data_IF_520898300004
#
_entry.id   IF_520898300004
#
_cell.length_a   1.000
_cell.length_b   1.000
_cell.length_c   1.000
_cell.angle_alpha   90.00
_cell.angle_beta   90.00
_cell.angle_gamma   90.00
#
_symmetry.space_group_name_H-M   'P 1'
#
loop_
_entity.id
_entity.type
_entity.pdbx_description
1 polymer ?
#
# COMPACT_ATOMS: atom_id res chain seq x y z
N UNK A 1 0.39 0.90 -4.26
CA UNK A 1 -0.39 0.84 -2.72
C UNK A 1 -0.68 -0.78 -2.79
N UNK A 2 -1.69 -0.71 -3.77
CA UNK A 2 -2.71 -2.08 -3.78
C UNK A 2 -1.66 -3.35 -3.55
N UNK A 3 -1.09 -3.07 -5.57
CA UNK A 3 0.17 -4.33 -5.20
C UNK A 3 0.31 -4.52 -4.13
N UNK A 4 1.08 -4.07 -3.75
CA UNK A 4 2.02 -3.99 -2.33
C UNK A 4 1.64 -4.56 -0.82
N UNK A 5 0.46 -4.35 -0.76
CA UNK A 5 -0.40 -4.81 0.26
C UNK A 5 -1.00 -6.51 -0.37
N UNK A 6 -0.77 -6.99 -1.56
CA UNK A 6 -1.08 -8.38 -1.80
C UNK A 6 0.52 -8.94 -1.53
N UNK A 7 1.08 -8.09 -2.12
CA UNK A 7 2.63 -8.64 -1.70
C UNK A 7 3.29 -8.80 -0.53
N UNK A 8 3.32 -7.86 0.16
CA UNK A 8 2.94 -8.35 1.73
C UNK A 8 2.54 -8.80 2.18
N UNK A 9 1.15 -9.11 1.44
CA UNK A 9 -0.12 -10.24 2.69
C UNK A 9 1.02 -11.68 1.90
N UNK A 10 1.38 -11.94 0.89
CA UNK A 10 2.19 -13.11 0.62
C UNK A 10 3.49 -13.24 1.57
N UNK A 11 3.98 -12.43 1.13
CA UNK A 11 5.12 -12.34 2.30
C UNK A 11 4.74 -12.36 3.79
N UNK A 12 3.93 -12.18 4.15
CA UNK A 12 3.65 -12.70 6.06
C UNK A 12 2.77 -14.12 6.11
N UNK A 13 1.94 -14.20 4.93
CA UNK A 13 1.17 -15.60 5.42
C UNK A 13 1.33 -16.76 4.26
N UNK A 14 2.48 -16.49 3.46
CA UNK A 14 2.16 -17.26 2.30
C UNK A 14 1.15 -17.50 1.24
N UNK A 15 0.52 -16.91 1.34
CA UNK A 15 -0.90 -17.13 0.88
C UNK A 15 -0.61 -16.89 -1.02
N UNK A 16 -1.50 -18.80 -1.60
CA UNK A 16 -1.42 -19.14 -2.63
C UNK A 16 -2.01 -18.45 -3.29
N UNK A 17 -3.19 -17.93 -2.78
CA UNK A 17 -4.28 -17.55 -3.93
C UNK A 17 -3.68 -15.60 -4.38
N UNK A 18 -2.88 -15.10 -3.06
CA UNK A 18 -2.76 -13.86 -3.53
C UNK A 18 -1.77 -14.43 -4.47
N UNK A 19 -0.35 -14.97 -4.37
CA UNK A 19 0.23 -15.59 -5.58
C UNK A 19 0.01 -15.57 -6.80
N UNK A 20 -1.19 -16.21 -7.12
CA UNK A 20 -1.91 -15.78 -8.12
C UNK A 20 -2.78 -14.74 -8.71
N UNK A 21 -2.95 -13.72 -8.27
CA UNK A 21 -3.25 -12.27 -8.26
C UNK A 21 -1.90 -11.52 -8.78
N UNK A 22 -1.00 -12.26 -8.26
CA UNK A 22 0.19 -11.19 -8.87
C UNK A 22 0.29 -11.85 -9.83
N UNK A 23 0.50 -13.01 -9.89
CA UNK A 23 0.91 -13.74 -11.27
C UNK A 23 0.20 -13.20 -12.45
N UNK A 24 -1.47 -12.77 -12.55
CA UNK A 24 -1.88 -11.99 -13.61
C UNK A 24 -2.40 -10.85 -13.22
N UNK A 25 -1.71 -9.80 -12.31
CA UNK A 25 -2.01 -8.64 -11.90
C UNK A 25 -2.38 -7.79 -12.88
N UNK A 26 -2.26 -7.11 -13.86
CA UNK A 26 -2.56 -6.43 -15.04
C UNK A 26 -4.34 -6.56 -14.97
N UNK A 27 -4.78 -7.87 -15.26
CA UNK A 27 -6.43 -8.26 -14.95
C UNK A 27 -7.10 -8.71 -13.55
N UNK A 28 -5.90 -8.77 -13.03
CA UNK A 28 -6.65 -8.94 -11.49
C UNK A 28 -6.76 -7.82 -10.90
N UNK A 29 -6.37 -6.85 -11.05
CA UNK A 29 -6.29 -5.15 -10.92
C UNK A 29 -8.13 -4.69 -10.96
N UNK A 30 -8.23 -5.06 -12.20
CA UNK A 30 -9.28 -4.22 -12.74
C UNK A 30 -10.73 -4.96 -11.95
N UNK A 31 -10.51 -6.20 -11.20
CA UNK A 31 -11.85 -6.83 -10.78
C UNK A 31 -11.65 -5.68 -8.98
N UNK A 32 -10.79 -4.73 -8.86
CA UNK A 32 -10.70 -4.46 -7.57
C UNK A 32 -11.66 -3.13 -7.40
N UNK A 33 -12.57 -3.09 -6.62
CA UNK A 33 -13.06 -1.38 -6.10
C UNK A 33 -12.68 -0.65 -5.07
N UNK A 34 -12.35 0.67 -5.70
CA UNK A 34 -11.57 1.57 -4.55
C UNK A 34 -12.92 1.47 -3.65
N UNK A 35 -13.14 1.53 -2.53
CA UNK A 35 -14.43 2.01 -1.64
C UNK A 35 -13.65 3.00 -0.68
N UNK A 36 -14.35 4.66 -1.38
CA UNK A 36 -14.08 6.00 -0.51
C UNK A 36 -14.71 6.80 -0.06
N UNK A 37 -15.65 6.91 1.46
CA UNK A 37 -16.22 7.67 1.00
C UNK A 37 -16.03 8.82 1.64
N UNK A 38 -16.96 10.13 1.18
CA UNK A 38 -16.95 11.77 0.87
C UNK A 38 -16.43 12.19 2.12
N UNK A 39 -17.03 11.97 2.86
CA UNK A 39 -16.51 12.63 4.39
C UNK A 39 -15.35 11.77 5.38
N UNK A 40 -14.66 10.45 4.64
CA UNK A 40 -13.63 10.08 4.63
C UNK A 40 -12.62 11.00 3.66
N UNK A 41 -12.34 11.37 2.42
CA UNK A 41 -11.77 11.69 1.56
C UNK A 41 -11.67 13.42 2.10
N UNK A 42 -12.74 13.66 2.57
CA UNK A 42 -12.57 15.56 2.58
C UNK A 42 -11.80 15.72 4.08
N UNK A 43 -11.67 14.66 4.86
CA UNK A 43 -10.57 14.59 6.37
C UNK A 43 -9.37 14.21 5.86
N UNK A 44 -9.07 13.67 4.99
CA UNK A 44 -7.85 13.25 4.50
C UNK A 44 -7.02 14.23 3.72
N UNK A 45 -7.77 15.17 2.97
CA UNK A 45 -7.60 16.08 2.06
C UNK A 45 -6.75 17.45 3.21
N UNK A 46 -7.67 17.55 4.04
CA UNK A 46 -7.61 18.86 5.25
C UNK A 46 -6.02 18.88 5.41
N UNK A 47 -5.39 17.91 5.70
CA UNK A 47 -3.62 17.81 6.02
C UNK A 47 -3.58 18.36 7.65
N UNK A 48 -4.60 18.92 8.17
CA UNK A 48 -4.23 19.51 9.02
C UNK A 48 -4.20 18.90 10.85
N UNK A 49 -3.95 17.52 10.39
CA UNK A 49 -3.78 16.47 11.60
C UNK A 49 -3.03 15.72 11.71
N UNK A 50 -1.75 15.70 12.37
CA UNK A 50 -0.93 14.78 13.30
C UNK A 50 -0.90 13.97 13.03
N UNK A 51 -2.30 13.11 13.29
CA UNK A 51 -1.94 11.57 13.21
C UNK A 51 -1.96 11.13 12.10
N UNK A 52 -2.27 11.26 11.05
CA UNK A 52 -2.01 11.35 9.46
C UNK A 52 -0.93 10.54 9.03
N UNK A 53 -0.62 9.27 8.88
CA UNK A 53 0.63 8.87 8.33
C UNK A 53 0.88 8.79 6.99
N UNK A 54 1.92 10.01 6.87
CA UNK A 54 1.64 10.42 5.23
C UNK A 54 2.35 9.58 4.61
N UNK A 55 3.55 8.54 4.97
CA UNK A 55 4.84 7.80 4.58
C UNK A 55 4.11 6.15 4.95
N UNK A 56 3.88 5.32 3.85
CA UNK A 56 3.39 3.58 3.73
C UNK A 56 5.20 3.11 4.91
N UNK A 57 4.74 2.12 5.81
CA UNK A 57 5.77 1.75 6.68
C UNK A 57 6.74 0.98 5.70
N UNK A 58 7.69 0.25 5.84
CA UNK A 58 8.65 -0.91 5.11
C UNK A 58 7.90 -1.41 4.28
N UNK A 59 8.62 -1.85 3.30
CA UNK A 59 8.02 -3.24 2.74
C UNK A 59 8.17 -4.59 3.14
N UNK A 60 7.01 -5.47 3.37
CA UNK A 60 7.41 -6.86 3.99
C UNK A 60 8.79 -7.82 3.12
N UNK A 61 8.29 -7.34 1.27
CA UNK A 61 9.24 -7.54 0.81
C UNK A 61 10.09 -6.58 0.54
N UNK A 62 11.78 -6.79 0.95
CA UNK A 62 12.73 -6.27 0.41
C UNK A 62 13.46 -5.87 -0.82
N UNK A 63 12.02 -5.52 -1.74
CA UNK A 63 13.18 -4.92 -3.16
C UNK A 63 14.18 -4.43 -2.97
N UNK A 64 14.98 -4.50 -3.47
CA UNK A 64 16.74 -3.71 -3.49
C UNK A 64 16.19 -2.25 -3.76
N UNK A 65 17.13 -1.83 -2.91
CA UNK A 65 16.67 -0.42 -2.21
C UNK A 65 16.89 0.90 -3.68
N UNK A 66 15.83 0.75 -4.64
CA UNK A 66 15.50 1.90 -5.18
C UNK A 66 14.76 2.99 -4.80
N UNK A 67 15.57 3.83 -3.67
CA UNK A 67 15.49 5.49 -3.32
C UNK A 67 15.02 5.87 -1.72
N UNK A 68 15.73 6.42 -1.13
CA UNK A 68 16.05 6.80 0.09
C UNK A 68 15.07 7.25 1.14
N UNK A 69 15.29 6.33 2.27
CA UNK A 69 15.10 7.21 3.74
C UNK A 69 15.73 8.17 4.07
N UNK A 70 14.89 9.26 3.70
CA UNK A 70 15.03 11.12 4.05
C UNK A 70 14.66 11.33 5.46
N UNK A 71 14.87 10.80 6.62
CA UNK A 71 14.52 11.20 7.76
C UNK A 71 15.12 12.37 7.91
N UNK A 72 14.22 13.81 8.07
CA UNK A 72 14.45 14.97 8.69
C UNK A 72 13.82 14.95 9.98
N UNK A 73 14.70 14.98 10.87
CA UNK A 73 14.38 15.62 12.51
C UNK A 73 15.11 16.95 12.34
N UNK A 74 14.78 18.12 12.10
CA UNK A 74 15.29 19.17 12.92
C UNK A 74 14.09 19.72 13.72
#
# INVERSE_FOLDING_TARGET
>A
MLRRLVENHVAYTGSDRARELLDSWETAVESFTRVMPDAYAAVISDRTRDDIRRQPPASATPQEAGDAVQGSAD
#
